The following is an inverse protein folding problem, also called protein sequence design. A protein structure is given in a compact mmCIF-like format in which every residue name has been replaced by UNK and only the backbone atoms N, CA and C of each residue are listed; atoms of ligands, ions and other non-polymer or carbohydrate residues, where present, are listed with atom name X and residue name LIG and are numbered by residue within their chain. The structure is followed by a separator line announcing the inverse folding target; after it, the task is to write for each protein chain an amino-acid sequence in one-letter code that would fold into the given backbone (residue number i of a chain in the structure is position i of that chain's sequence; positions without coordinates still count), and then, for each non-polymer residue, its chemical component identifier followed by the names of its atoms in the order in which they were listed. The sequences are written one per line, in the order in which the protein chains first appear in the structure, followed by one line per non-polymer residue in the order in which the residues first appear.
data_IF_592894676166
#
_entry.id   IF_592894676166
#
_cell.length_a   1.000
_cell.length_b   1.000
_cell.length_c   1.000
_cell.angle_alpha   90.00
_cell.angle_beta   90.00
_cell.angle_gamma   90.00
#
_symmetry.space_group_name_H-M   'P 1'
#
loop_
_entity.id
_entity.type
_entity.pdbx_description
1 polymer ?
#
# COMPACT_ATOMS: atom_id res chain seq x y z
N UNK A 1 -18.57 -6.99 0.68
CA UNK A 1 -19.76 -6.30 0.24
C UNK A 1 -19.90 -5.09 2.11
N UNK A 2 -19.74 -5.66 3.17
CA UNK A 2 -20.08 -4.99 3.96
C UNK A 2 -18.75 -3.65 4.43
N UNK A 3 -17.74 -3.97 4.52
CA UNK A 3 -16.79 -2.76 3.85
C UNK A 3 -17.23 -2.03 2.86
N UNK A 4 -17.40 -2.52 1.27
CA UNK A 4 -17.66 -1.46 0.54
C UNK A 4 -19.14 -0.69 0.86
N UNK A 5 -20.29 -1.78 1.35
CA UNK A 5 -21.33 -0.74 1.79
C UNK A 5 -21.77 -0.21 2.39
N UNK A 6 -20.69 -0.04 3.16
CA UNK A 6 -20.33 1.06 4.51
C UNK A 6 -19.44 2.30 4.73
N UNK A 7 -18.93 1.93 3.25
CA UNK A 7 -17.68 3.12 3.13
C UNK A 7 -16.17 2.73 4.06
N UNK A 8 -16.25 1.70 4.59
CA UNK A 8 -14.99 1.67 5.75
C UNK A 8 -14.13 0.55 4.50
N UNK A 9 -12.64 0.91 4.50
CA UNK A 9 -11.69 0.51 3.55
C UNK A 9 -10.78 -0.81 4.83
N UNK A 10 -10.88 -2.14 4.57
CA UNK A 10 -10.16 -2.91 5.05
C UNK A 10 -8.51 -2.68 5.21
N UNK A 11 -7.93 -2.51 6.15
CA UNK A 11 -6.79 -2.56 6.30
C UNK A 11 -6.27 -3.67 6.42
N UNK A 12 -5.01 -4.10 5.77
CA UNK A 12 -4.10 -5.60 6.00
C UNK A 12 -2.78 -5.06 6.59
N UNK A 13 -2.59 -5.68 7.84
CA UNK A 13 -1.40 -5.41 8.77
C UNK A 13 -0.95 -6.48 8.79
N UNK A 14 0.47 -6.62 9.07
CA UNK A 14 1.27 -7.97 9.58
C UNK A 14 0.98 -8.07 10.75
N UNK A 15 1.19 -9.58 10.98
CA UNK A 15 0.28 -10.07 12.68
C UNK A 15 0.76 -11.37 12.74
N UNK A 16 -0.50 -12.20 13.32
CA UNK A 16 -0.13 -13.95 13.27
C UNK A 16 0.38 -14.76 11.96
N UNK A 17 1.65 -14.20 11.54
CA UNK A 17 2.02 -14.68 10.36
C UNK A 17 2.55 -15.88 10.51
N UNK A 18 1.43 -16.99 10.40
CA UNK A 18 1.57 -18.44 10.43
C UNK A 18 1.15 -18.83 11.82
N UNK A 19 1.05 -17.40 13.26
CA UNK A 19 0.65 -17.85 14.43
C UNK A 19 -0.63 -18.52 14.49
N UNK A 20 -0.75 -19.93 15.02
CA UNK A 20 -2.43 -20.11 15.14
C UNK A 20 -2.77 -21.11 13.85
N UNK A 21 -3.94 -21.11 13.19
CA UNK A 21 -4.50 -21.78 12.72
C UNK A 21 -3.99 -21.56 10.90
N UNK A 22 -3.55 -20.37 11.14
CA UNK A 22 -2.78 -19.67 10.02
C UNK A 22 -1.47 -20.56 9.22
N UNK A 23 -1.31 -20.64 8.24
CA UNK A 23 0.03 -21.58 7.48
C UNK A 23 0.93 -20.92 7.79
N UNK A 24 2.46 -21.79 7.31
CA UNK A 24 3.80 -21.18 7.17
C UNK A 24 3.47 -19.91 6.62
N UNK A 25 4.58 -18.48 7.20
CA UNK A 25 4.53 -17.21 7.03
C UNK A 25 5.13 -17.15 5.29
N UNK A 26 6.06 -18.85 4.97
CA UNK A 26 6.55 -18.43 3.54
C UNK A 26 6.09 -19.85 2.92
N UNK A 27 6.50 -20.31 1.50
CA UNK A 27 6.30 -21.20 1.11
C UNK A 27 7.37 -22.62 1.75
N UNK A 28 8.11 -22.18 2.10
CA UNK A 28 9.39 -23.22 2.45
C UNK A 28 9.50 -23.82 3.85
N UNK A 29 8.49 -22.93 5.04
CA UNK A 29 8.34 -23.00 6.21
C UNK A 29 8.43 -22.23 7.20
N UNK A 30 9.25 -22.61 8.40
CA UNK A 30 8.74 -21.66 9.46
C UNK A 30 10.29 -20.72 9.44
N UNK A 31 10.46 -19.76 9.38
CA UNK A 31 11.30 -18.73 9.84
C UNK A 31 12.03 -19.44 11.15
N UNK A 32 13.41 -19.40 11.46
CA UNK A 32 14.03 -19.58 12.73
C UNK A 32 14.25 -18.18 13.59
N UNK A 33 14.57 -17.20 12.66
CA UNK A 33 14.79 -15.89 13.45
C UNK A 33 13.54 -14.71 12.83
N UNK A 34 13.35 -13.78 14.03
CA UNK A 34 12.59 -12.56 13.66
C UNK A 34 12.81 -11.83 12.37
N UNK A 35 13.96 -11.55 12.12
CA UNK A 35 14.82 -10.71 10.86
C UNK A 35 14.29 -11.35 9.87
N UNK A 36 14.30 -13.22 9.83
CA UNK A 36 13.53 -13.74 8.51
C UNK A 36 12.19 -13.46 8.41
N UNK A 37 11.59 -13.69 9.10
CA UNK A 37 9.88 -13.34 9.34
C UNK A 37 9.91 -11.85 8.84
N UNK A 38 10.58 -10.65 9.18
CA UNK A 38 10.44 -9.53 8.86
C UNK A 38 10.41 -9.54 7.00
N UNK A 39 11.80 -10.33 6.67
CA UNK A 39 12.20 -10.04 5.29
C UNK A 39 11.25 -10.90 4.40
N UNK A 40 10.17 -11.42 5.25
CA UNK A 40 9.57 -12.50 4.80
C UNK A 40 7.92 -11.54 3.73
N UNK A 41 7.71 -10.62 4.53
CA UNK A 41 6.57 -9.93 4.31
C UNK A 41 5.95 -9.57 3.53
N UNK A 42 6.76 -9.03 2.34
CA UNK A 42 6.42 -8.66 1.01
C UNK A 42 5.69 -9.85 0.00
N UNK A 43 6.46 -10.94 0.55
CA UNK A 43 5.95 -12.22 -0.25
C UNK A 43 4.61 -12.65 0.41
N UNK A 44 3.73 -12.33 1.32
CA UNK A 44 2.85 -12.58 1.87
C UNK A 44 1.86 -11.25 1.49
N UNK A 45 2.07 -10.34 1.67
CA UNK A 45 1.78 -8.64 0.65
C UNK A 45 1.29 -9.36 -0.45
N UNK A 46 1.88 -9.89 -1.48
CA UNK A 46 1.91 -10.22 -2.76
C UNK A 46 0.92 -11.00 -3.42
N UNK A 47 0.96 -12.18 -2.53
CA UNK A 47 0.20 -13.33 -2.43
C UNK A 47 -1.39 -12.96 -2.14
N UNK A 48 -2.09 -11.75 -1.08
CA UNK A 48 -3.13 -11.48 -1.02
C UNK A 48 -3.32 -10.45 -1.69
N UNK A 49 -2.39 -9.60 -2.38
CA UNK A 49 -2.91 -8.73 -3.61
C UNK A 49 -2.89 -9.28 -5.03
N UNK A 50 -2.52 -10.25 -5.14
CA UNK A 50 -2.57 -11.11 -6.21
C UNK A 50 -4.22 -12.06 -5.98
N UNK A 51 -4.26 -12.53 -4.75
CA UNK A 51 -5.28 -12.75 -4.28
C UNK A 51 -6.77 -12.09 -4.54
N UNK A 52 -6.75 -10.74 -4.26
CA UNK A 52 -7.86 -9.56 -4.41
C UNK A 52 -8.24 -9.15 -6.05
N UNK A 53 -6.74 -9.28 -7.08
CA UNK A 53 -6.80 -9.03 -8.11
C UNK A 53 -7.91 -10.10 -8.66
N UNK A 54 -7.01 -10.79 -8.81
CA UNK A 54 -7.38 -12.53 -9.65
C UNK A 54 -8.66 -13.14 -9.41
N UNK A 55 -9.38 -12.62 -7.81
CA UNK A 55 -10.47 -13.10 -7.85
C UNK A 55 -11.78 -12.26 -8.20
N UNK A 56 -11.01 -11.46 -8.67
CA UNK A 56 -12.13 -10.35 -9.44
C UNK A 56 -12.96 -9.64 -8.14
N UNK A 57 -12.15 -9.22 -6.85
CA UNK A 57 -12.52 -8.68 -5.71
C UNK A 57 -13.03 -7.07 -6.57
N UNK A 58 -12.14 -6.44 -7.10
CA UNK A 58 -12.86 -5.39 -7.24
C UNK A 58 -13.30 -5.01 -8.35
N UNK A 59 -13.50 -5.93 -9.37
CA UNK A 59 -14.88 -6.22 -10.26
C UNK A 59 -15.80 -6.21 -9.81
N UNK A 60 -16.10 -7.15 -8.32
CA UNK A 60 -17.23 -7.65 -7.39
C UNK A 60 -17.56 -6.69 -6.72
N UNK A 61 -16.53 -5.05 -6.32
CA UNK A 61 -16.78 -4.01 -5.46
C UNK A 61 -16.13 -2.72 -5.88
N UNK A 62 -16.50 -2.31 -6.91
CA UNK A 62 -15.53 -1.43 -7.76
C UNK A 62 -15.97 0.18 -6.87
N UNK A 63 -16.51 0.35 -5.85
CA UNK A 63 -16.06 1.15 -4.56
C UNK A 63 -14.85 0.76 -3.64
N UNK A 64 -14.81 -0.09 -3.17
CA UNK A 64 -13.94 -0.76 -2.27
C UNK A 64 -12.24 -0.54 -2.80
N UNK A 65 -11.89 -0.07 -1.13
CA UNK A 65 -10.58 0.29 -1.64
C UNK A 65 -10.50 -0.51 -0.01
N UNK A 66 -9.04 -1.03 -0.89
CA UNK A 66 -7.95 -1.66 0.52
C UNK A 66 -6.45 -0.61 0.87
N UNK A 67 -6.01 -1.58 2.60
CA UNK A 67 -4.78 -0.92 2.22
C UNK A 67 -3.39 -1.66 3.00
N UNK A 68 -2.38 -1.58 2.05
CA UNK A 68 -1.38 -2.44 2.67
C UNK A 68 -0.63 -1.70 3.51
N UNK A 69 -0.13 -2.14 5.04
CA UNK A 69 0.55 -1.42 5.47
C UNK A 69 1.46 -2.20 6.73
N UNK A 70 2.65 -1.01 6.80
CA UNK A 70 3.86 -2.28 7.31
C UNK A 70 4.67 -3.18 6.38
N UNK A 71 4.85 -3.01 4.96
CA UNK A 71 4.78 -3.87 3.98
C UNK A 71 6.17 -3.57 3.33
N UNK A 72 6.77 -2.31 3.35
CA UNK A 72 7.84 -1.70 2.30
C UNK A 72 6.82 -1.80 1.20
N UNK A 73 8.00 -1.21 0.15
CA UNK A 73 7.50 -0.50 -1.19
C UNK A 73 8.22 -0.78 -2.45
N UNK A 74 9.50 -1.31 -2.47
CA UNK A 74 10.41 -1.93 -3.03
C UNK A 74 9.76 -2.81 -4.44
N UNK A 75 8.94 -3.82 -3.80
CA UNK A 75 8.65 -5.57 -4.57
C UNK A 75 7.21 -4.58 -5.05
N UNK A 76 6.38 -3.52 -5.05
CA UNK A 76 5.73 -3.29 -6.30
C UNK A 76 5.58 -2.96 -7.20
N UNK A 77 6.42 -2.40 -7.34
CA UNK A 77 6.85 -1.80 -9.02
C UNK A 77 7.14 -3.59 -10.04
N UNK A 78 8.06 -4.26 -9.25
CA UNK A 78 7.84 -5.70 -9.98
C UNK A 78 7.25 -6.83 -9.88
N UNK A 79 6.16 -6.44 -8.97
CA UNK A 79 4.89 -7.36 -9.11
C UNK A 79 3.79 -6.61 -9.87
N UNK A 80 3.80 -5.63 -9.99
CA UNK A 80 3.12 -5.16 -11.08
C UNK A 80 3.13 -5.05 -12.33
N UNK A 81 4.58 -4.98 -12.95
CA UNK A 81 5.14 -5.75 -14.51
C UNK A 81 4.69 -6.57 -14.53
N UNK A 82 4.81 -7.57 -13.59
CA UNK A 82 4.87 -8.93 -13.71
C UNK A 82 3.29 -9.59 -13.96
N UNK A 83 2.55 -8.98 -12.65
CA UNK A 83 1.14 -9.38 -13.25
C UNK A 83 0.23 -8.66 -14.12
N UNK A 84 0.92 -7.48 -14.79
CA UNK A 84 0.23 -7.08 -16.15
C UNK A 84 0.62 -8.09 -17.27
N UNK A 85 2.23 -8.59 -17.50
CA UNK A 85 2.48 -9.64 -18.25
C UNK A 85 1.61 -10.58 -18.49
N UNK A 86 1.93 -11.41 -17.13
CA UNK A 86 1.15 -12.28 -16.84
C UNK A 86 -0.42 -12.40 -17.42
N UNK A 87 -1.04 -11.72 -17.01
CA UNK A 87 -2.72 -11.38 -16.90
C UNK A 87 -2.97 -11.22 -19.03
N UNK A 88 -1.84 -10.43 -19.38
CA UNK A 88 -1.75 -10.38 -20.55
C UNK A 88 -1.79 -11.99 -21.53
N UNK A 89 -1.16 -12.58 -20.86
CA UNK A 89 -0.63 -14.01 -21.48
C UNK A 89 -2.06 -15.05 -21.23
N UNK A 90 -2.63 -14.76 -19.90
CA UNK A 90 -3.52 -15.99 -18.92
C UNK A 90 -4.61 -15.71 -18.72
N UNK A 91 -4.90 -14.38 -18.99
CA UNK A 91 -6.53 -13.86 -19.26
C UNK A 91 -7.46 -14.43 -18.94
N UNK A 92 -7.76 -15.68 -19.84
CA UNK A 92 -8.62 -16.79 -19.92
C UNK A 92 -8.68 -17.45 -18.75
N UNK A 93 -8.28 -17.63 -17.76
CA UNK A 93 -7.90 -18.40 -16.71
C UNK A 93 -8.67 -17.55 -15.38
N UNK A 94 -8.77 -16.21 -15.75
CA UNK A 94 -9.50 -15.00 -14.88
C UNK A 94 -10.44 -13.74 -15.72
N UNK A 95 -11.40 -14.78 -16.24
CA UNK A 95 -11.64 -13.79 -17.87
C UNK A 95 -13.07 -13.03 -17.20
N UNK A 96 -13.64 -12.44 -15.31
CA UNK A 96 -13.92 -11.62 -15.00
C UNK A 96 -12.74 -10.38 -14.73
N UNK A 97 -11.75 -10.18 -14.69
CA UNK A 97 -10.82 -9.29 -14.40
C UNK A 97 -10.60 -8.62 -15.73
N UNK A 98 -11.18 -7.54 -16.08
CA UNK A 98 -11.35 -6.73 -17.46
C UNK A 98 -10.25 -5.63 -17.56
N UNK A 99 -9.39 -5.21 -16.57
CA UNK A 99 -8.36 -4.05 -16.61
C UNK A 99 -7.18 -4.72 -16.61
N UNK A 100 -6.14 -3.90 -16.52
CA UNK A 100 -4.47 -4.56 -16.32
C UNK A 100 -4.65 -4.65 -14.79
N UNK A 101 -3.90 -5.57 -13.96
CA UNK A 101 -3.53 -5.64 -12.15
C UNK A 101 -2.92 -4.22 -12.30
N UNK A 102 -1.96 -3.64 -12.58
CA UNK A 102 -1.73 -2.15 -12.69
C UNK A 102 -2.87 -1.36 -11.98
N UNK A 103 -3.68 -1.30 -13.21
CA UNK A 103 -4.79 -0.31 -12.87
C UNK A 103 -5.97 -0.75 -11.61
N UNK A 104 -6.08 -1.64 -11.44
CA UNK A 104 -6.87 -2.32 -9.71
C UNK A 104 -6.17 -1.53 -8.89
N UNK A 105 -4.87 -1.67 -9.07
CA UNK A 105 -3.86 -1.46 -7.83
C UNK A 105 -3.94 0.49 -7.97
N UNK A 106 -3.73 0.73 -8.89
CA UNK A 106 -3.76 2.37 -8.71
C UNK A 106 -5.12 2.74 -8.19
N UNK A 107 -6.36 1.81 -8.82
CA UNK A 107 -7.85 2.66 -8.32
C UNK A 107 -7.89 2.28 -6.64
N UNK A 108 -7.49 0.86 -6.45
CA UNK A 108 -8.43 0.50 -5.50
C UNK A 108 -7.20 0.24 -4.12
N UNK A 109 -6.20 0.39 -4.07
CA UNK A 109 -4.96 -0.18 -3.07
C UNK A 109 -4.38 0.83 -3.20
N UNK A 110 -4.03 0.57 -1.52
CA UNK A 110 -2.82 1.80 -0.56
C UNK A 110 -2.11 1.31 -0.20
N UNK A 111 -0.76 1.40 -0.53
CA UNK A 111 0.73 1.33 0.74
C UNK A 111 1.23 2.32 1.19
N UNK A 112 1.63 1.81 2.71
CA UNK A 112 1.94 3.03 3.58
C UNK A 112 3.75 2.81 3.37
N UNK A 113 4.26 4.25 3.86
CA UNK A 113 6.00 4.19 3.57
C UNK A 113 6.33 3.17 4.51
N UNK A 114 6.04 3.18 6.13
CA UNK A 114 7.08 2.46 6.67
C UNK A 114 6.48 0.99 6.37
N UNK A 115 8.18 0.08 6.70
CA UNK A 115 8.85 0.48 6.75
C UNK A 115 9.80 1.12 5.14
N UNK A 116 9.85 2.52 5.86
CA UNK A 116 10.50 2.94 3.72
C UNK A 116 11.96 2.34 3.30
N UNK A 117 11.79 1.85 2.33
CA UNK A 117 13.15 1.23 1.67
C UNK A 117 13.90 2.66 1.04
N UNK A 118 15.17 2.29 2.25
CA UNK A 118 16.53 2.70 2.21
C UNK A 118 17.50 2.12 1.47
N UNK A 119 17.28 2.85 -0.34
CA UNK A 119 18.16 2.11 -1.45
C UNK A 119 19.57 3.43 -0.82
N UNK A 120 20.84 3.28 -1.34
CA UNK A 120 22.06 4.04 -1.40
C UNK A 120 21.89 5.06 -1.72
N UNK A 121 21.16 5.23 -3.00
CA UNK A 121 20.89 7.08 -3.35
C UNK A 121 19.29 7.11 -3.71
N UNK A 122 19.22 8.24 -3.14
CA UNK A 122 17.63 8.84 -3.11
C UNK A 122 16.82 8.56 -4.58
N UNK A 123 17.62 9.21 -5.00
CA UNK A 123 17.32 9.03 -6.90
C UNK A 123 16.72 7.57 -7.37
N UNK A 124 17.23 6.33 -6.46
CA UNK A 124 16.22 5.07 -6.77
C UNK A 124 15.42 4.82 -6.15
N UNK A 125 15.09 5.78 -4.73
CA UNK A 125 13.89 5.76 -4.13
C UNK A 125 12.87 6.70 -5.01
N UNK A 126 13.30 7.77 -5.55
CA UNK A 126 12.41 8.51 -6.60
C UNK A 126 12.29 7.39 -7.48
N UNK A 127 12.54 6.33 -8.37
CA UNK A 127 12.46 5.64 -9.24
C UNK A 127 11.24 4.26 -8.14
N UNK A 128 11.50 4.12 -7.13
CA UNK A 128 10.27 3.58 -6.94
C UNK A 128 8.91 3.71 -6.84
N UNK A 129 9.02 5.20 -6.05
CA UNK A 129 7.98 5.87 -6.30
C UNK A 129 7.52 6.28 -7.22
N UNK A 130 7.62 6.71 -8.35
CA UNK A 130 7.17 6.74 -9.76
C UNK A 130 6.79 5.64 -10.41
N UNK A 131 7.39 4.11 -10.06
CA UNK A 131 7.05 3.34 -10.94
C UNK A 131 5.93 2.71 -10.17
N UNK A 132 5.69 2.58 -9.02
CA UNK A 132 4.43 2.25 -8.19
C UNK A 132 3.52 2.93 -8.13
N UNK A 133 3.53 4.37 -8.97
CA UNK A 133 2.37 5.75 -9.00
C UNK A 133 2.21 6.24 -7.40
N UNK A 134 3.03 6.55 -6.70
CA UNK A 134 3.31 6.69 -5.41
C UNK A 134 2.18 7.75 -5.23
N UNK A 135 2.32 8.78 -6.32
CA UNK A 135 1.17 9.95 -6.04
C UNK A 135 -0.12 9.52 -6.17
N UNK A 136 -0.50 8.08 -5.64
CA UNK A 136 -1.94 7.69 -6.32
C UNK A 136 -1.90 6.50 -4.91
N UNK A 137 -0.48 5.90 -4.49
CA UNK A 137 -0.93 4.53 -4.52
C UNK A 137 -0.25 4.98 -3.03
N UNK A 138 0.45 5.48 -2.27
CA UNK A 138 1.49 5.82 -1.27
C UNK A 138 0.84 6.23 -0.62
N UNK A 139 0.28 6.30 1.12
CA UNK A 139 0.56 7.31 2.31
C UNK A 139 1.35 7.06 3.55
N UNK A 140 1.70 8.12 3.77
CA UNK A 140 2.34 7.69 5.11
C UNK A 140 1.63 7.08 6.46
N UNK A 141 2.86 6.31 7.14
CA UNK A 141 2.17 6.08 8.19
C UNK A 141 3.95 6.26 9.04
N UNK A 142 3.87 6.20 10.40
CA UNK A 142 5.00 6.20 11.18
C UNK A 142 5.31 4.67 11.70
N UNK A 143 4.19 4.29 12.00
CA UNK A 143 4.13 2.91 13.33
C UNK A 143 4.43 3.30 14.25
N UNK A 144 4.42 4.57 14.80
CA UNK A 144 4.64 4.92 16.29
C UNK A 144 3.85 3.84 16.86
N UNK A 145 4.46 3.10 18.10
CA UNK A 145 6.41 3.28 18.38
C UNK A 145 6.84 2.46 18.60
N UNK A 146 7.38 1.87 17.19
CA UNK A 146 8.04 0.68 17.07
C UNK A 146 9.45 1.46 16.52
N UNK A 147 10.30 0.65 17.16
CA UNK A 147 12.08 1.26 16.93
C UNK A 147 12.39 1.80 15.38
N UNK A 148 12.08 1.09 14.15
CA UNK A 148 11.63 1.62 13.11
C UNK A 148 10.86 2.42 12.47
N UNK A 149 10.49 3.31 13.49
CA UNK A 149 9.50 4.43 12.84
C UNK A 149 9.73 5.17 12.09
N UNK A 150 9.24 5.96 11.08
CA UNK A 150 9.00 6.79 10.02
C UNK A 150 8.90 8.16 10.96
N UNK A 151 9.73 8.79 10.38
CA UNK A 151 9.77 10.22 11.55
C UNK A 151 9.23 11.65 10.82
N UNK A 152 7.61 11.87 10.61
CA UNK A 152 6.89 12.91 9.86
C UNK A 152 7.82 13.67 9.64
N UNK A 153 8.67 13.96 9.90
CA UNK A 153 9.83 15.61 9.28
C UNK A 153 10.68 15.45 8.34
N UNK A 154 11.38 13.92 8.39
CA UNK A 154 12.33 13.72 7.75
C UNK A 154 12.24 12.06 6.82
N UNK A 155 11.07 11.65 7.01
CA UNK A 155 10.84 10.58 6.13
C UNK A 155 10.49 11.62 4.47
N UNK A 156 10.76 11.27 3.20
CA UNK A 156 10.59 11.80 2.17
C UNK A 156 10.88 13.45 2.68
N UNK A 157 11.71 13.47 2.87
CA UNK A 157 12.07 15.64 2.80
C UNK A 157 12.34 15.97 1.29
N UNK A 158 13.05 14.59 0.28
CA UNK A 158 14.00 15.31 -0.28
C UNK A 158 13.41 15.15 -1.65
N UNK A 159 12.09 14.68 -1.52
CA UNK A 159 10.91 14.64 -2.53
C UNK A 159 9.93 15.89 -3.18
N UNK A 160 9.27 15.95 -4.49
CA UNK A 160 8.63 17.25 -4.69
C UNK A 160 8.10 17.41 -3.86
N UNK A 161 7.83 18.53 -2.93
CA UNK A 161 6.57 19.47 -2.21
C UNK A 161 5.16 18.63 -2.24
N UNK A 162 4.62 18.57 -3.86
CA UNK A 162 3.27 18.09 -4.10
C UNK A 162 3.51 16.50 -4.37
N UNK A 163 3.98 16.51 -4.47
CA UNK A 163 4.33 14.79 -4.38
C UNK A 163 4.13 14.23 -2.42
N UNK A 164 5.10 15.24 -2.06
CA UNK A 164 4.70 15.24 -0.13
C UNK A 164 3.79 14.78 0.03
N UNK A 165 2.96 15.96 -0.25
CA UNK A 165 1.47 16.45 0.19
C UNK A 165 0.21 15.38 -0.14
N UNK A 166 1.16 14.76 -1.46
CA UNK A 166 -0.26 13.66 -1.95
C UNK A 166 0.20 12.31 -0.68
N UNK A 167 1.08 12.25 -0.74
CA UNK A 167 1.37 11.30 0.46
C UNK A 167 1.10 11.48 1.50
N UNK A 168 1.57 12.80 2.42
CA UNK A 168 1.03 12.88 3.76
C UNK A 168 -0.40 13.02 3.57
N UNK A 169 -1.12 13.31 2.67
CA UNK A 169 -2.67 13.58 3.58
C UNK A 169 -3.72 13.03 1.74
N UNK A 170 -3.37 13.55 0.95
CA UNK A 170 -4.76 13.49 -0.52
C UNK A 170 -4.63 12.15 -0.59
N UNK A 171 -3.98 11.00 -0.67
CA UNK A 171 -3.69 9.56 -0.73
C UNK A 171 -4.92 9.19 0.15
N UNK A 172 -4.70 9.41 1.71
CA UNK A 172 -5.19 9.00 3.05
C UNK A 172 -6.61 9.16 2.55
N UNK A 173 -7.39 10.59 2.41
CA UNK A 173 -8.38 11.21 2.54
C UNK A 173 -9.30 10.40 1.36
N UNK A 174 -8.59 10.13 -0.10
CA UNK A 174 -9.10 9.57 -1.03
C UNK A 174 -9.49 7.99 -0.71
N UNK A 175 -8.58 7.21 0.10
CA UNK A 175 -8.76 6.04 0.85
C UNK A 175 -9.93 5.75 1.82
N UNK A 176 -9.75 6.88 2.92
CA UNK A 176 -10.84 6.01 4.01
C UNK A 176 -12.17 7.47 3.41
N UNK A 177 -12.78 7.21 2.96
CA UNK A 177 -13.88 8.13 2.49
C UNK A 177 -14.74 8.60 3.86
N UNK A 178 -14.87 8.36 5.07
CA UNK A 178 -15.17 8.49 6.75
C UNK A 178 -14.46 9.83 7.27
N UNK A 179 -13.37 9.52 6.49
CA UNK A 179 -12.38 10.71 7.07
C UNK A 179 -13.02 12.15 7.22
N UNK A 180 -12.99 12.81 7.94
CA UNK A 180 -13.84 14.33 8.08
C UNK A 180 -13.05 15.38 6.44
N UNK A 181 -13.56 15.80 6.37
CA UNK A 181 -13.27 16.39 4.41
C UNK A 181 -12.26 17.99 5.24
N UNK A 182 -12.48 18.18 6.34
CA UNK A 182 -12.08 19.60 7.17
C UNK A 182 -11.02 19.24 8.15
N UNK A 183 -10.06 18.91 7.87
CA UNK A 183 -8.87 19.66 8.82
C UNK A 183 -8.39 21.32 7.94
N UNK A 184 -9.19 22.11 8.47
CA UNK A 184 -8.74 23.50 7.56
C UNK A 184 -7.25 23.81 7.90
N UNK A 185 -6.63 23.92 6.72
CA UNK A 185 -5.12 24.52 6.70
C UNK A 185 -5.15 25.55 7.55
N UNK A 186 -3.93 25.71 8.54
CA UNK A 186 -3.29 26.61 9.62
C UNK A 186 -3.86 27.77 9.58
N UNK A 187 -3.54 28.19 8.08
CA UNK A 187 -3.72 29.80 7.74
C UNK A 187 -5.16 30.63 7.85
N UNK A 188 -6.13 29.90 8.55
CA UNK A 188 -7.25 30.27 8.96
C UNK A 188 -7.83 31.17 10.05
N UNK A 189 -6.28 31.12 10.72
CA UNK A 189 -6.68 32.24 11.83
C UNK A 189 -7.03 33.84 11.49
N UNK A 190 -8.08 34.41 11.93
CA UNK A 190 -8.05 36.20 11.34
C UNK A 190 -7.27 36.48 11.80
N UNK A 191 -6.10 37.77 11.36
CA UNK A 191 -5.57 38.29 11.65
C UNK A 191 -6.42 39.13 11.85
N UNK A 192 -6.66 39.75 13.28
CA UNK A 192 -7.15 40.85 14.38
C UNK A 192 -6.36 41.82 14.06
N UNK A 193 -6.80 43.02 13.54
CA UNK A 193 -6.42 44.34 13.46
C UNK A 193 -5.65 44.57 14.65
#
# INVERSE_FOLDING_TARGET
AACADTGLTPTLHLGTEGIGMAGTPVPSGWPSNYIESRLARPGVYAAHLASYIFEGTFEKFPALKIAFIECGISWVPAFLWRADADWKGLRYQTPWVKKLPSDYVRDHVRFNTQPLDEPPLDADLDHILRWMHAERTLMFASDYPHWDFDHPEQTLRHIDPALRQRIFAANALDAFPRLPSGVSSPDSAPVSA
#
